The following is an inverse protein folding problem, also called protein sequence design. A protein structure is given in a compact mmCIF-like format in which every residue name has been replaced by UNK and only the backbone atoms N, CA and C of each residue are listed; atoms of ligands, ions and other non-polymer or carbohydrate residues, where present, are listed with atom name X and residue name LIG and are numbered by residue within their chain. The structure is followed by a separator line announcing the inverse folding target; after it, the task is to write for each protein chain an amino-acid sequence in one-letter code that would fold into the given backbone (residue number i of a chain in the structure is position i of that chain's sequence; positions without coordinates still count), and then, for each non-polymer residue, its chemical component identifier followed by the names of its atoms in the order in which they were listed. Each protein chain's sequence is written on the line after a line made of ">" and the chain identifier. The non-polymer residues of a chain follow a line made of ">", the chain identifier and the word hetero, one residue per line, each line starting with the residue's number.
data_IF_872269246068
#
_entry.id   IF_872269246068
#
_cell.length_a   1.000
_cell.length_b   1.000
_cell.length_c   1.000
_cell.angle_alpha   90.00
_cell.angle_beta   90.00
_cell.angle_gamma   90.00
#
_symmetry.space_group_name_H-M   'P 1'
#
loop_
_entity.id
_entity.type
_entity.pdbx_description
1 polymer ?
#
# COMPACT_ATOMS: atom_id res chain seq x y z
N UNK A 1 -6.91 18.29 -49.55
CA UNK A 1 -6.51 19.24 -48.48
C UNK A 1 -7.28 20.30 -48.11
N UNK A 2 -7.52 20.05 -46.53
CA UNK A 2 -8.18 21.31 -45.50
C UNK A 2 -7.78 22.60 -45.75
N UNK A 3 -8.88 23.62 -45.88
CA UNK A 3 -8.43 24.89 -46.00
C UNK A 3 -7.87 25.19 -44.62
N UNK A 4 -7.53 26.42 -44.55
CA UNK A 4 -7.11 26.85 -42.76
C UNK A 4 -7.85 27.62 -42.09
N UNK A 5 -9.16 27.45 -42.97
CA UNK A 5 -10.14 28.15 -41.64
C UNK A 5 -10.91 26.78 -41.20
N UNK A 6 -10.90 25.68 -41.90
CA UNK A 6 -11.28 24.17 -41.42
C UNK A 6 -10.11 23.76 -40.30
N UNK A 7 -9.21 23.91 -40.04
CA UNK A 7 -7.95 23.37 -39.78
C UNK A 7 -8.18 24.19 -37.91
N UNK A 8 -8.46 25.75 -38.40
CA UNK A 8 -8.73 26.91 -37.06
C UNK A 8 -9.96 26.24 -36.28
N UNK A 9 -11.16 25.65 -36.65
CA UNK A 9 -12.44 25.10 -36.67
C UNK A 9 -12.20 23.78 -36.07
N UNK A 10 -11.26 23.41 -36.35
CA UNK A 10 -11.20 21.41 -35.75
C UNK A 10 -10.50 21.59 -34.48
N UNK A 11 -9.44 22.68 -34.78
CA UNK A 11 -8.78 23.09 -33.65
C UNK A 11 -9.68 23.26 -32.31
N UNK A 12 -10.49 24.81 -32.72
CA UNK A 12 -10.97 25.22 -31.42
C UNK A 12 -12.18 24.03 -31.50
N UNK A 13 -12.94 23.16 -31.87
CA UNK A 13 -13.79 22.24 -31.31
C UNK A 13 -12.82 21.13 -30.77
N UNK A 14 -11.80 20.73 -31.12
CA UNK A 14 -11.01 19.53 -29.88
C UNK A 14 -10.63 20.25 -28.93
N UNK A 15 -10.31 21.54 -28.78
CA UNK A 15 -10.06 22.34 -27.59
C UNK A 15 -11.33 22.37 -26.73
N UNK A 16 -12.36 22.16 -27.43
CA UNK A 16 -13.85 22.81 -26.49
C UNK A 16 -14.18 21.38 -26.03
N UNK A 17 -13.63 20.78 -26.58
CA UNK A 17 -13.98 19.15 -26.22
C UNK A 17 -12.68 18.63 -24.90
N UNK A 18 -12.12 18.97 -25.18
CA UNK A 18 -10.84 18.57 -23.87
C UNK A 18 -10.96 19.66 -22.74
N UNK A 19 -11.17 21.19 -22.45
CA UNK A 19 -11.54 21.46 -21.97
C UNK A 19 -12.64 22.48 -21.69
N UNK A 20 -13.57 22.03 -21.39
CA UNK A 20 -14.96 21.92 -21.39
C UNK A 20 -15.21 23.19 -19.83
N UNK A 21 -14.15 23.41 -19.37
CA UNK A 21 -14.32 24.47 -18.04
C UNK A 21 -13.83 25.62 -18.02
N UNK A 22 -14.44 26.81 -17.66
CA UNK A 22 -13.82 27.98 -17.36
C UNK A 22 -12.55 28.29 -16.98
N UNK A 23 -11.80 27.61 -16.56
CA UNK A 23 -10.24 27.72 -15.95
C UNK A 23 -9.13 27.41 -16.92
N UNK A 24 -9.69 27.57 -18.25
CA UNK A 24 -8.61 28.02 -19.52
C UNK A 24 -9.34 28.75 -20.41
N UNK A 25 -9.59 29.57 -19.78
CA UNK A 25 -10.65 31.22 -20.56
C UNK A 25 -9.03 31.70 -21.13
N UNK A 26 -8.36 31.66 -21.27
CA UNK A 26 -7.29 32.32 -22.08
C UNK A 26 -7.11 31.67 -23.35
N UNK A 27 -7.13 30.36 -23.47
CA UNK A 27 -7.02 29.53 -24.45
C UNK A 27 -8.05 30.05 -25.81
N UNK A 28 -9.31 29.92 -24.57
CA UNK A 28 -10.35 29.22 -24.94
C UNK A 28 -10.66 30.95 -25.76
N UNK A 29 -10.34 31.71 -25.36
CA UNK A 29 -10.55 33.56 -26.18
C UNK A 29 -9.26 33.69 -26.68
N UNK A 30 -8.76 33.28 -26.86
CA UNK A 30 -7.08 33.37 -28.09
C UNK A 30 -8.08 32.61 -29.26
N UNK A 31 -8.96 31.20 -29.06
CA UNK A 31 -9.51 30.18 -30.43
C UNK A 31 -10.47 30.81 -31.02
N UNK A 32 -11.24 31.75 -29.46
CA UNK A 32 -12.53 32.46 -30.14
C UNK A 32 -12.34 33.79 -30.93
N UNK A 33 -11.00 34.31 -30.48
CA UNK A 33 -10.01 35.17 -31.75
C UNK A 33 -9.95 34.56 -33.30
N UNK A 34 -8.74 33.81 -33.30
CA UNK A 34 -9.19 33.14 -34.14
C UNK A 34 -9.88 33.03 -35.13
N UNK A 35 -11.04 32.17 -34.74
CA UNK A 35 -12.43 31.62 -35.66
C UNK A 35 -12.69 33.06 -36.13
N UNK A 36 -12.67 34.11 -35.30
CA UNK A 36 -13.31 35.10 -35.72
C UNK A 36 -12.01 36.17 -36.77
N UNK A 37 -11.22 35.78 -37.11
CA UNK A 37 -10.16 36.19 -38.43
C UNK A 37 -9.09 37.28 -37.07
N UNK A 38 -9.18 37.35 -36.64
CA UNK A 38 -8.05 38.66 -35.00
C UNK A 38 -7.02 37.63 -35.04
N UNK A 39 -6.19 37.14 -36.03
CA UNK A 39 -4.96 36.17 -35.55
C UNK A 39 -4.08 36.98 -34.71
N UNK A 40 -3.80 38.57 -35.17
CA UNK A 40 -2.85 38.78 -34.47
C UNK A 40 -3.18 38.85 -32.68
N UNK A 41 -4.54 39.51 -32.67
CA UNK A 41 -5.11 39.64 -31.11
C UNK A 41 -5.07 38.21 -30.47
N UNK A 42 -4.94 37.24 -31.22
CA UNK A 42 -5.28 35.99 -30.43
C UNK A 42 -3.78 35.51 -29.84
N UNK A 43 -3.13 35.81 -31.24
CA UNK A 43 -1.41 35.29 -30.91
C UNK A 43 -0.60 35.86 -29.63
N UNK A 44 -1.09 37.60 -29.72
CA UNK A 44 -0.38 38.48 -28.73
C UNK A 44 -1.19 37.71 -27.31
N UNK A 45 -2.55 37.41 -27.09
CA UNK A 45 -2.49 36.51 -25.87
C UNK A 45 -2.33 35.46 -25.75
N UNK A 46 -1.78 34.62 -26.64
CA UNK A 46 -0.88 33.50 -26.68
C UNK A 46 0.67 33.77 -26.25
N UNK A 47 1.18 34.82 -26.32
CA UNK A 47 2.66 34.89 -26.35
C UNK A 47 2.55 36.44 -25.05
N UNK A 48 1.71 36.62 -24.65
CA UNK A 48 1.71 37.74 -23.70
C UNK A 48 2.13 37.41 -22.10
N UNK A 49 2.25 35.62 -21.73
CA UNK A 49 2.35 34.85 -20.89
C UNK A 49 4.02 35.00 -20.60
N UNK A 50 4.54 34.89 -19.89
CA UNK A 50 5.85 34.35 -19.95
C UNK A 50 6.04 32.78 -19.57
N UNK A 51 4.89 31.96 -19.20
CA UNK A 51 5.11 30.59 -19.17
C UNK A 51 5.34 29.95 -20.61
N UNK A 52 6.22 29.46 -21.14
CA UNK A 52 6.13 28.46 -22.52
C UNK A 52 4.88 28.02 -22.45
N UNK A 53 4.23 28.20 -23.57
CA UNK A 53 3.14 27.48 -24.48
C UNK A 53 2.65 25.79 -23.71
N UNK A 54 4.20 25.34 -23.67
CA UNK A 54 3.76 23.55 -23.38
C UNK A 54 3.42 23.68 -21.82
N UNK A 55 4.04 24.55 -21.26
CA UNK A 55 3.36 24.33 -19.57
C UNK A 55 2.41 24.44 -19.49
N UNK A 56 1.64 25.56 -20.30
CA UNK A 56 0.54 26.23 -20.15
C UNK A 56 -0.94 25.49 -20.63
N UNK A 57 -0.46 24.45 -21.77
CA UNK A 57 -1.04 23.46 -22.77
C UNK A 57 -1.44 21.68 -21.83
N UNK A 58 0.13 21.94 -21.21
CA UNK A 58 0.23 20.13 -20.19
C UNK A 58 -0.68 21.15 -18.70
N UNK A 59 -0.46 21.73 -18.50
CA UNK A 59 -1.27 22.65 -16.86
C UNK A 59 -2.95 22.42 -17.74
N UNK A 60 -3.26 22.98 -18.55
CA UNK A 60 -4.47 23.21 -19.12
C UNK A 60 -4.88 21.70 -19.54
N UNK A 61 -4.48 20.70 -19.78
CA UNK A 61 -4.60 19.63 -20.08
C UNK A 61 -5.01 18.46 -18.79
N UNK A 62 -3.47 18.66 -18.26
CA UNK A 62 -3.99 17.99 -16.81
C UNK A 62 -4.96 18.56 -15.49
N UNK A 63 -5.29 19.98 -15.67
CA UNK A 63 -6.48 20.20 -15.03
C UNK A 63 -7.97 20.14 -15.64
N UNK A 64 -8.16 20.08 -16.78
CA UNK A 64 -8.92 19.35 -17.52
C UNK A 64 -9.55 18.01 -17.32
N UNK A 65 -8.11 16.87 -17.60
CA UNK A 65 -8.34 15.78 -17.02
C UNK A 65 -8.53 15.26 -15.27
N UNK A 66 -7.76 16.49 -14.98
CA UNK A 66 -8.42 16.31 -13.25
C UNK A 66 -9.79 16.53 -13.08
N UNK A 67 -10.40 16.89 -13.81
CA UNK A 67 -12.11 17.32 -13.63
C UNK A 67 -12.69 16.67 -14.47
N UNK A 68 -12.23 15.52 -15.07
CA UNK A 68 -12.98 14.60 -15.82
C UNK A 68 -12.66 13.04 -15.12
N UNK A 69 -11.42 12.78 -14.44
CA UNK A 69 -10.89 12.00 -13.78
C UNK A 69 -12.26 10.98 -12.46
N UNK A 70 -12.79 11.89 -12.12
CA UNK A 70 -14.02 11.19 -10.95
C UNK A 70 -14.67 9.77 -11.81
N UNK A 71 -14.88 10.45 -13.25
CA UNK A 71 -15.91 9.79 -13.99
C UNK A 71 -15.24 9.14 -14.83
N UNK A 72 -14.19 8.47 -14.81
CA UNK A 72 -13.61 7.43 -16.10
C UNK A 72 -12.78 6.80 -15.31
N UNK A 73 -12.75 5.60 -15.25
CA UNK A 73 -11.65 4.36 -14.96
C UNK A 73 -10.30 4.20 -15.42
N UNK A 74 -9.59 3.43 -15.34
CA UNK A 74 -8.20 3.38 -16.09
C UNK A 74 -8.61 2.77 -16.94
N UNK A 75 -9.16 1.62 -17.10
CA UNK A 75 -10.14 0.69 -18.37
C UNK A 75 -10.44 1.46 -19.18
N UNK A 76 -11.05 2.83 -18.68
CA UNK A 76 -11.77 3.71 -20.26
C UNK A 76 -10.27 4.62 -20.82
N UNK A 77 -9.59 4.38 -20.83
CA UNK A 77 -8.37 5.09 -21.09
C UNK A 77 -7.36 4.14 -21.81
N UNK A 78 -7.61 2.67 -21.55
CA UNK A 78 -7.57 1.48 -22.57
C UNK A 78 -8.29 0.57 -23.53
N UNK A 79 -9.09 1.20 -22.93
CA UNK A 79 -10.68 0.73 -23.91
C UNK A 79 -11.28 1.72 -24.90
N UNK A 80 -10.61 2.39 -25.54
CA UNK A 80 -11.08 3.72 -26.53
C UNK A 80 -11.67 4.89 -26.21
N UNK A 81 -12.12 5.39 -25.02
CA UNK A 81 -12.92 6.56 -24.68
C UNK A 81 -11.18 7.36 -24.28
N UNK A 82 -10.42 6.92 -23.37
CA UNK A 82 -9.21 7.52 -23.03
C UNK A 82 -8.60 7.82 -24.22
N UNK A 83 -7.98 6.78 -25.34
CA UNK A 83 -7.12 6.83 -26.42
C UNK A 83 -7.88 7.90 -27.68
N UNK A 84 -9.54 8.06 -27.41
CA UNK A 84 -10.26 8.95 -28.30
C UNK A 84 -9.50 10.59 -27.80
N UNK A 85 -9.94 10.54 -26.29
CA UNK A 85 -8.88 12.23 -25.61
C UNK A 85 -7.49 12.34 -26.47
N UNK A 86 -6.60 11.34 -26.36
CA UNK A 86 -5.28 11.37 -26.50
C UNK A 86 -4.66 11.57 -27.87
N UNK A 87 -6.20 11.10 -29.09
CA UNK A 87 -5.89 11.00 -30.76
C UNK A 87 -6.08 12.64 -30.69
N UNK A 88 -7.46 13.06 -30.25
CA UNK A 88 -7.69 15.26 -30.17
C UNK A 88 -6.33 15.42 -29.80
N UNK A 89 -5.89 15.34 -28.39
CA UNK A 89 -4.92 16.32 -27.98
C UNK A 89 -3.66 16.42 -29.01
N UNK A 90 -3.29 14.78 -30.04
CA UNK A 90 -2.24 14.50 -30.73
C UNK A 90 -2.50 15.23 -32.21
N UNK A 91 -3.65 15.45 -32.74
CA UNK A 91 -4.16 15.83 -33.63
C UNK A 91 -4.17 17.37 -33.43
N UNK A 92 -4.60 18.06 -32.66
CA UNK A 92 -4.47 19.34 -32.19
C UNK A 92 -2.80 19.83 -32.00
N UNK A 93 -2.00 19.35 -31.99
CA UNK A 93 -0.83 19.40 -31.07
C UNK A 93 -0.12 19.64 -32.82
N UNK A 94 -0.41 18.51 -33.98
CA UNK A 94 -0.13 18.71 -35.01
C UNK A 94 -0.78 19.67 -36.27
N UNK A 95 -2.42 20.30 -36.04
CA UNK A 95 -2.69 20.97 -36.24
C UNK A 95 -2.18 22.64 -36.14
N UNK A 96 -1.54 22.66 -34.79
CA UNK A 96 -0.89 24.03 -34.15
C UNK A 96 0.52 23.83 -35.07
N UNK A 97 1.22 22.86 -35.24
CA UNK A 97 2.10 22.59 -36.16
C UNK A 97 2.39 23.18 -37.34
N UNK A 98 1.32 22.60 -38.35
CA UNK A 98 1.03 22.90 -39.55
C UNK A 98 0.96 24.27 -39.66
N UNK A 99 -0.25 25.25 -39.00
CA UNK A 99 -0.20 26.68 -38.92
C UNK A 99 0.77 27.60 -38.39
N UNK A 100 2.13 26.75 -37.88
CA UNK A 100 2.73 27.46 -37.45
C UNK A 100 4.03 28.67 -38.47
N UNK A 101 3.91 27.89 -39.63
CA UNK A 101 5.02 28.37 -41.09
C UNK A 101 4.15 29.71 -41.56
N UNK A 102 3.00 29.58 -41.37
CA UNK A 102 1.76 30.86 -41.45
C UNK A 102 1.87 31.70 -40.68
N UNK A 103 2.05 31.09 -39.77
CA UNK A 103 1.82 32.30 -38.17
C UNK A 103 3.11 33.59 -38.32
N UNK A 104 4.09 32.58 -38.76
CA UNK A 104 5.12 33.07 -39.06
C UNK A 104 5.77 33.87 -40.45
N UNK A 105 5.01 33.38 -41.25
CA UNK A 105 4.55 34.66 -42.20
C UNK A 105 4.42 35.74 -42.06
N UNK A 106 3.34 35.70 -41.25
CA UNK A 106 2.27 36.97 -40.91
C UNK A 106 2.74 37.87 -39.88
N UNK A 107 3.16 36.78 -38.89
CA UNK A 107 3.80 37.50 -37.53
C UNK A 107 4.81 36.89 -37.21
N UNK A 108 6.06 37.43 -37.80
CA UNK A 108 7.19 36.46 -37.42
C UNK A 108 7.88 36.57 -35.77
N UNK A 109 7.68 37.32 -34.87
CA UNK A 109 7.85 37.84 -33.71
C UNK A 109 7.02 36.45 -32.83
N UNK A 110 5.84 36.06 -33.03
CA UNK A 110 4.94 35.59 -32.61
C UNK A 110 5.34 33.99 -32.85
N UNK A 111 5.49 33.71 -33.82
CA UNK A 111 5.92 32.11 -34.37
C UNK A 111 6.95 32.00 -34.05
N UNK A 112 8.14 32.78 -33.86
CA UNK A 112 9.30 32.55 -33.05
C UNK A 112 8.76 31.49 -31.97
N UNK A 113 8.45 32.53 -31.36
CA UNK A 113 7.97 32.42 -29.70
C UNK A 113 7.28 31.16 -29.22
N UNK A 114 5.87 30.50 -30.35
CA UNK A 114 5.11 29.74 -30.38
C UNK A 114 6.24 28.35 -31.17
N UNK A 115 6.59 28.10 -31.75
CA UNK A 115 7.35 27.14 -32.77
C UNK A 115 7.96 26.11 -31.65
N UNK A 116 9.10 26.42 -30.53
CA UNK A 116 9.80 25.96 -29.81
C UNK A 116 9.08 24.79 -29.33
N UNK A 117 7.83 25.65 -28.79
CA UNK A 117 6.87 24.92 -27.84
C UNK A 117 5.92 23.94 -28.18
N UNK A 118 5.11 24.33 -29.72
CA UNK A 118 4.30 23.20 -30.48
C UNK A 118 5.29 22.17 -31.02
N UNK A 119 6.59 22.23 -31.15
CA UNK A 119 7.45 21.40 -31.93
C UNK A 119 7.85 20.53 -30.56
N UNK A 120 8.71 20.48 -29.26
CA UNK A 120 8.57 20.09 -28.12
C UNK A 120 7.12 19.06 -28.11
N UNK A 121 5.99 19.40 -28.15
CA UNK A 121 4.38 18.59 -27.92
C UNK A 121 4.21 17.62 -28.74
N UNK A 122 4.81 17.62 -30.27
CA UNK A 122 4.62 16.40 -31.03
C UNK A 122 6.07 15.60 -31.03
N UNK A 123 7.38 16.20 -30.91
CA UNK A 123 8.49 15.18 -30.72
C UNK A 123 8.52 14.00 -29.65
N UNK A 124 7.77 13.55 -29.02
CA UNK A 124 7.82 12.44 -28.10
C UNK A 124 7.14 12.10 -27.37
N UNK A 125 6.01 11.78 -27.38
CA UNK A 125 4.80 11.44 -26.79
C UNK A 125 4.83 11.77 -25.43
N UNK A 126 5.54 12.78 -25.29
CA UNK A 126 5.81 13.24 -23.89
C UNK A 126 4.51 13.76 -22.99
N UNK A 127 3.21 14.13 -23.88
CA UNK A 127 1.80 14.54 -23.24
C UNK A 127 1.41 13.15 -23.03
N UNK A 128 1.50 12.12 -23.92
CA UNK A 128 0.83 11.06 -23.74
C UNK A 128 1.34 10.17 -22.22
N UNK A 129 2.55 10.44 -22.20
CA UNK A 129 3.12 9.38 -20.69
C UNK A 129 2.58 10.44 -19.70
N UNK A 130 2.47 11.75 -20.00
CA UNK A 130 2.16 12.55 -18.58
C UNK A 130 0.54 12.51 -18.62
N UNK A 131 -0.09 12.16 -19.44
CA UNK A 131 -1.28 11.80 -19.36
C UNK A 131 -1.97 10.73 -18.60
N UNK A 132 -1.45 9.44 -19.44
CA UNK A 132 -0.93 8.00 -18.27
C UNK A 132 -0.51 8.46 -17.35
N UNK A 133 0.86 9.11 -16.65
CA UNK A 133 0.72 8.97 -15.54
C UNK A 133 0.33 9.73 -14.48
N UNK A 134 -0.71 11.08 -14.78
CA UNK A 134 -1.34 11.58 -14.19
C UNK A 134 -3.19 10.64 -14.00
N UNK A 135 -3.32 9.83 -14.81
CA UNK A 135 -4.29 8.95 -14.89
C UNK A 135 -3.70 8.12 -13.62
N UNK A 136 -3.16 6.96 -13.87
CA UNK A 136 -2.40 6.37 -12.84
C UNK A 136 -2.42 7.08 -11.12
N UNK A 137 -1.74 8.16 -11.17
CA UNK A 137 -2.08 8.98 -9.73
C UNK A 137 -3.34 9.50 -9.24
N UNK A 138 -4.11 9.66 -10.26
CA UNK A 138 -5.55 9.85 -10.01
C UNK A 138 -6.21 8.86 -9.62
N UNK A 139 -6.19 7.62 -10.18
CA UNK A 139 -6.92 6.22 -9.90
C UNK A 139 -6.22 5.76 -8.41
N UNK A 140 -5.04 6.00 -8.09
CA UNK A 140 -4.38 5.61 -6.71
C UNK A 140 -4.92 6.73 -5.37
N UNK A 141 -5.07 8.24 -5.78
CA UNK A 141 -5.31 8.98 -5.05
C UNK A 141 -7.09 8.01 -4.58
N UNK A 142 -7.89 8.37 -5.54
CA UNK A 142 -9.41 7.53 -5.27
C UNK A 142 -9.35 5.87 -4.76
N UNK A 143 -8.56 5.08 -4.89
CA UNK A 143 -8.29 4.07 -4.41
C UNK A 143 -7.55 3.98 -2.93
N UNK A 144 -6.34 5.28 -2.66
CA UNK A 144 -6.16 5.65 -1.68
C UNK A 144 -7.12 6.08 -0.62
N UNK A 145 -8.37 6.50 -0.96
CA UNK A 145 -9.24 7.08 -0.09
C UNK A 145 -9.92 5.73 0.52
N UNK A 146 -9.64 4.43 0.03
CA UNK A 146 -9.74 2.95 0.78
C UNK A 146 -8.72 2.96 1.97
N UNK A 147 -9.25 2.38 2.93
CA UNK A 147 -8.33 2.62 4.43
C UNK A 147 -7.21 1.43 3.80
N UNK A 148 -7.52 0.03 2.69
CA UNK A 148 -6.40 -0.69 2.77
C UNK A 148 -6.55 -0.86 0.95
N UNK A 149 -5.27 -0.90 0.42
CA UNK A 149 -5.17 -0.85 -0.78
C UNK A 149 -4.32 -2.35 -1.30
N UNK A 150 -4.34 -2.69 -2.64
CA UNK A 150 -3.42 -3.86 -2.70
C UNK A 150 -2.69 -3.11 -4.04
N UNK A 151 -1.02 -3.50 -4.07
CA UNK A 151 -0.67 -3.10 -5.72
C UNK A 151 -0.55 -4.46 -6.40
N UNK A 152 -1.11 -4.02 -7.81
CA UNK A 152 -1.69 -4.54 -8.92
C UNK A 152 -1.14 -3.92 -9.82
N UNK A 153 -0.18 -4.32 -10.94
CA UNK A 153 0.51 -3.49 -12.27
C UNK A 153 0.61 -2.35 -12.12
N UNK A 154 1.82 -1.99 -10.88
CA UNK A 154 1.96 -0.50 -10.36
C UNK A 154 1.04 0.26 -10.21
N UNK A 155 -0.32 0.32 -9.56
CA UNK A 155 -1.75 1.05 -9.89
C UNK A 155 -2.06 0.13 -7.97
N UNK A 156 -2.78 1.40 -7.31
CA UNK A 156 -3.47 0.61 -6.57
C UNK A 156 -5.17 0.29 -6.52
N UNK A 157 -5.31 -0.69 -6.02
CA UNK A 157 -6.77 -1.14 -6.09
C UNK A 157 -6.91 -1.60 -4.34
N UNK A 158 -8.52 -0.81 -4.41
CA UNK A 158 -8.75 -1.14 -2.66
C UNK A 158 -9.20 -2.66 -2.84
N UNK A 159 -9.06 -2.69 -1.26
CA UNK A 159 -9.12 -4.31 -0.18
C UNK A 159 -10.78 -4.07 0.75
N UNK A 160 -11.61 -5.05 0.00
CA UNK A 160 -12.46 -5.17 1.01
C UNK A 160 -11.58 -5.80 2.45
N UNK A 161 -12.02 -5.06 3.36
CA UNK A 161 -11.51 -5.17 5.16
C UNK A 161 -12.76 -5.63 6.08
N UNK A 162 -14.02 -5.84 5.39
CA UNK A 162 -15.07 -7.01 5.67
C UNK A 162 -14.95 -8.23 6.86
N UNK A 163 -14.03 -8.88 6.80
CA UNK A 163 -13.44 -9.67 7.50
C UNK A 163 -12.13 -9.60 8.12
N UNK A 164 -11.90 -8.86 8.49
CA UNK A 164 -10.39 -8.19 8.92
C UNK A 164 -11.08 -8.01 10.63
N UNK A 165 -10.11 -8.84 11.53
CA UNK A 165 -10.65 -8.66 12.96
C UNK A 165 -10.06 -7.38 13.66
N UNK A 166 -11.00 -6.35 14.39
CA UNK A 166 -10.13 -5.47 15.00
C UNK A 166 -9.22 -5.83 15.91
N UNK A 167 -8.57 -4.53 16.30
CA UNK A 167 -7.59 -4.73 17.60
C UNK A 167 -8.14 -5.42 19.03
N UNK A 168 -9.86 -4.73 19.00
CA UNK A 168 -9.95 -5.39 20.60
C UNK A 168 -10.57 -6.85 20.37
N UNK A 169 -10.57 -7.41 19.20
CA UNK A 169 -10.79 -9.19 18.81
C UNK A 169 -9.46 -9.77 18.94
N UNK A 170 -8.53 -9.48 19.19
CA UNK A 170 -7.33 -9.95 19.44
C UNK A 170 -7.30 -10.62 20.44
N UNK A 171 -6.69 -11.94 20.69
CA UNK A 171 -6.33 -12.68 22.06
C UNK A 171 -4.86 -12.72 22.23
N UNK A 172 -4.86 -12.37 23.36
CA UNK A 172 -3.30 -12.85 23.63
C UNK A 172 -1.58 -11.92 23.01
N UNK A 173 -0.60 -12.56 23.25
CA UNK A 173 0.19 -11.60 22.74
C UNK A 173 0.06 -10.34 22.98
N UNK A 174 -0.17 -10.00 24.45
CA UNK A 174 -0.21 -8.60 24.81
C UNK A 174 0.99 -7.60 24.45
N UNK A 175 1.95 -7.96 24.42
CA UNK A 175 2.91 -7.42 24.48
C UNK A 175 3.56 -7.44 22.98
N UNK A 176 3.21 -8.02 22.33
CA UNK A 176 3.61 -7.77 21.13
C UNK A 176 2.49 -6.57 20.29
N UNK A 177 1.26 -6.91 20.52
CA UNK A 177 0.28 -5.68 20.36
C UNK A 177 0.89 -4.51 20.67
N UNK A 178 1.43 -4.38 21.89
CA UNK A 178 1.62 -3.11 22.58
C UNK A 178 2.84 -2.84 21.39
N UNK A 179 4.02 -3.25 21.04
CA UNK A 179 4.80 -2.97 20.09
C UNK A 179 4.52 -2.79 18.68
N UNK A 180 3.20 -2.98 18.27
CA UNK A 180 2.37 -2.66 16.76
C UNK A 180 1.50 -1.31 17.13
N UNK A 181 1.09 -1.35 18.35
CA UNK A 181 0.20 0.09 18.35
C UNK A 181 1.36 1.25 18.85
N UNK A 182 2.50 1.26 19.20
CA UNK A 182 3.60 1.95 19.40
C UNK A 182 3.75 2.41 18.22
N UNK A 183 4.31 1.57 17.06
CA UNK A 183 4.62 1.59 15.99
C UNK A 183 3.89 2.20 15.03
N UNK A 184 2.81 2.06 14.86
CA UNK A 184 1.83 2.65 13.95
C UNK A 184 1.33 4.07 14.70
N UNK A 185 1.53 4.10 15.96
CA UNK A 185 1.08 5.07 16.64
C UNK A 185 1.28 6.43 16.26
N UNK A 186 3.46 5.93 16.51
CA UNK A 186 4.08 7.09 15.96
C UNK A 186 4.28 7.32 14.13
N UNK A 187 4.09 6.60 13.75
CA UNK A 187 4.12 6.85 12.60
C UNK A 187 2.88 7.75 12.56
N UNK A 188 1.54 7.12 12.69
CA UNK A 188 0.15 7.99 12.36
C UNK A 188 0.44 9.23 12.84
N UNK A 189 1.13 9.49 14.28
CA UNK A 189 1.45 10.87 14.76
C UNK A 189 2.66 11.53 14.13
N UNK A 190 2.92 10.89 12.86
CA UNK A 190 4.54 12.21 11.99
C UNK A 190 5.76 11.80 12.58
N UNK A 191 5.82 11.13 13.98
CA UNK A 191 6.86 11.10 14.73
C UNK A 191 8.36 10.29 14.24
N UNK A 192 8.14 9.27 14.05
CA UNK A 192 8.50 8.22 13.08
C UNK A 192 8.21 7.94 11.74
N UNK A 193 8.96 7.56 10.47
CA UNK A 193 8.70 6.23 9.59
C UNK A 193 9.91 5.34 9.31
N UNK A 194 10.39 5.38 10.60
CA UNK A 194 11.22 3.85 10.35
C UNK A 194 10.32 2.65 10.14
N UNK A 195 11.34 1.49 9.21
CA UNK A 195 10.47 0.36 8.95
C UNK A 195 10.61 -0.38 10.20
N UNK A 196 9.51 -1.32 10.40
CA UNK A 196 9.12 -2.68 11.30
C UNK A 196 9.63 -3.83 10.06
N UNK A 197 10.49 -4.46 11.02
CA UNK A 197 11.37 -5.59 10.67
C UNK A 197 10.64 -6.76 11.55
N UNK A 198 9.69 -7.92 11.06
CA UNK A 198 9.31 -8.58 12.01
C UNK A 198 9.90 -9.72 11.15
N UNK A 199 10.47 -10.84 12.13
CA UNK A 199 11.28 -12.12 12.40
C UNK A 199 10.15 -12.81 13.20
N UNK A 200 9.40 -14.10 12.50
CA UNK A 200 8.56 -15.21 13.14
C UNK A 200 8.42 -16.66 12.71
N UNK A 201 8.44 -17.40 13.44
CA UNK A 201 7.89 -18.74 13.10
C UNK A 201 6.21 -18.60 12.37
N UNK A 202 5.95 -19.55 11.36
CA UNK A 202 4.55 -19.19 10.50
C UNK A 202 3.71 -19.73 11.44
N UNK A 203 2.55 -19.10 11.04
CA UNK A 203 1.64 -19.53 11.57
C UNK A 203 1.17 -18.57 12.97
N UNK A 204 1.84 -17.98 13.47
CA UNK A 204 1.49 -16.96 14.53
C UNK A 204 0.45 -15.70 14.82
N UNK A 205 0.30 -15.39 13.48
CA UNK A 205 -0.95 -14.17 12.90
C UNK A 205 -0.23 -13.13 12.96
N UNK A 206 1.17 -12.87 12.22
CA UNK A 206 1.90 -11.61 11.90
C UNK A 206 1.20 -10.61 11.14
N UNK A 207 0.64 -11.65 9.78
CA UNK A 207 -0.23 -11.11 8.87
C UNK A 207 -1.82 -10.49 9.19
N UNK A 208 -2.47 -11.14 10.36
CA UNK A 208 -3.45 -10.40 10.92
C UNK A 208 -2.92 -9.18 11.64
N UNK A 209 -2.30 -9.31 12.60
CA UNK A 209 -2.24 -8.17 13.49
C UNK A 209 -1.39 -7.44 13.04
N UNK A 210 -0.86 -7.17 12.07
CA UNK A 210 -0.16 -6.25 11.57
C UNK A 210 -1.36 -5.31 10.80
N UNK A 211 -2.38 -5.89 9.93
CA UNK A 211 -3.24 -5.39 9.28
C UNK A 211 -4.35 -4.65 10.05
N UNK A 212 -4.39 -5.35 11.04
CA UNK A 212 -5.63 -5.04 12.16
C UNK A 212 -5.19 -3.85 13.06
N UNK A 213 -3.75 -3.68 13.70
CA UNK A 213 -3.12 -2.60 14.68
C UNK A 213 -2.84 -1.54 13.38
N UNK A 214 -2.91 -1.58 12.04
CA UNK A 214 -2.47 -0.50 11.30
C UNK A 214 -3.79 0.27 11.08
N UNK A 215 -4.87 -0.29 10.44
CA UNK A 215 -6.15 0.16 10.30
C UNK A 215 -6.55 0.80 11.58
N UNK A 216 -6.59 0.58 12.44
CA UNK A 216 -6.67 1.26 14.28
C UNK A 216 -6.74 3.00 13.70
N UNK A 217 -5.31 3.01 12.95
CA UNK A 217 -4.93 4.11 12.79
C UNK A 217 -5.79 5.00 11.29
N UNK A 218 -6.97 6.03 11.30
CA UNK A 218 -7.51 5.82 10.53
C UNK A 218 -6.93 6.96 9.63
N UNK A 219 -5.51 7.79 10.01
CA UNK A 219 -4.85 8.43 8.82
C UNK A 219 -3.44 7.33 8.24
N UNK A 220 -3.53 6.53 8.34
CA UNK A 220 -2.97 5.52 7.86
C UNK A 220 -3.84 4.85 6.89
N UNK A 221 -3.05 4.73 5.60
CA UNK A 221 -3.63 3.86 4.27
C UNK A 221 -2.63 2.42 4.19
N UNK A 222 -3.43 1.18 4.59
CA UNK A 222 -2.36 0.24 4.67
C UNK A 222 -2.27 -0.29 2.69
N UNK A 223 -1.06 -0.33 2.07
CA UNK A 223 -0.78 -0.93 1.25
C UNK A 223 -0.10 -2.29 1.30
N UNK A 224 -1.04 -2.91 0.67
CA UNK A 224 -0.39 -4.74 0.78
C UNK A 224 0.54 -5.02 -0.77
N UNK A 225 1.68 -4.75 -0.28
CA UNK A 225 2.37 -5.57 -1.96
C UNK A 225 3.03 -6.54 -1.77
N UNK A 226 3.59 -7.16 -2.66
CA UNK A 226 4.41 -8.19 -3.33
C UNK A 226 5.35 -8.07 -3.39
N UNK A 227 6.38 -9.14 -2.17
CA UNK A 227 7.75 -9.11 -2.69
C UNK A 227 8.55 -8.87 -3.89
N UNK A 228 8.01 -9.32 -5.09
CA UNK A 228 8.56 -8.43 -6.40
C UNK A 228 8.57 -6.82 -6.02
N UNK A 229 7.53 -6.42 -5.34
CA UNK A 229 7.59 -4.66 -5.33
C UNK A 229 8.74 -4.79 -4.53
N UNK A 230 9.34 -5.24 -3.74
CA UNK A 230 9.97 -4.88 -2.88
C UNK A 230 11.47 -4.85 -3.78
N UNK A 231 12.14 -6.11 -4.53
CA UNK A 231 13.04 -6.57 -5.00
C UNK A 231 13.44 -5.38 -6.42
N UNK A 232 11.84 -4.94 -7.10
CA UNK A 232 11.98 -4.59 -8.73
C UNK A 232 11.27 -2.92 -8.40
N UNK A 233 10.54 -3.11 -7.49
CA UNK A 233 8.97 -2.16 -8.11
C UNK A 233 8.91 -0.93 -6.97
N UNK A 234 10.28 -0.73 -5.86
CA UNK A 234 10.49 -0.47 -4.45
C UNK A 234 10.43 1.53 -4.91
N UNK A 235 11.26 1.41 -6.14
CA UNK A 235 11.02 2.99 -6.77
C UNK A 235 9.91 3.62 -7.13
N UNK A 236 9.49 2.78 -7.75
CA UNK A 236 8.24 3.48 -8.31
C UNK A 236 7.05 3.68 -7.75
N UNK A 237 6.77 3.02 -6.48
CA UNK A 237 6.16 2.84 -5.46
C UNK A 237 6.30 3.65 -4.60
N UNK A 238 7.58 4.01 -4.23
CA UNK A 238 7.93 4.94 -3.66
C UNK A 238 7.67 6.71 -4.12
N UNK A 239 7.64 6.57 -5.49
CA UNK A 239 7.12 7.81 -6.44
C UNK A 239 5.87 8.02 -6.02
N UNK A 240 5.45 7.08 -6.29
CA UNK A 240 3.39 7.01 -6.49
C UNK A 240 3.42 7.61 -5.25
N UNK A 241 3.53 6.73 -3.99
CA UNK A 241 2.71 6.73 -2.92
C UNK A 241 3.77 8.23 -2.47
N UNK A 242 4.71 8.81 -2.75
CA UNK A 242 5.03 9.90 -2.11
C UNK A 242 4.82 11.18 -2.86
N UNK A 243 3.63 11.09 -4.01
CA UNK A 243 3.34 12.32 -4.74
C UNK A 243 2.05 12.91 -4.18
N UNK A 244 1.37 11.72 -2.86
CA UNK A 244 0.60 12.31 -2.10
C UNK A 244 0.80 12.66 -0.71
N UNK A 245 1.38 13.42 -0.46
CA UNK A 245 2.02 14.16 1.15
C UNK A 245 0.94 14.48 2.28
N UNK A 246 -0.41 14.45 1.30
CA UNK A 246 -1.52 14.93 2.56
C UNK A 246 -1.99 13.67 2.48
N UNK A 247 -1.61 12.14 2.51
CA UNK A 247 -2.05 10.76 3.09
C UNK A 247 -0.51 10.25 3.26
N UNK A 248 -0.93 9.16 4.90
CA UNK A 248 -0.13 8.25 5.33
C UNK A 248 -0.22 6.88 4.95
N UNK A 249 0.80 6.01 4.17
CA UNK A 249 0.88 5.19 4.00
C UNK A 249 2.02 4.01 4.38
N UNK A 250 1.16 3.22 5.17
CA UNK A 250 2.26 2.15 5.61
C UNK A 250 2.06 0.68 4.60
N UNK A 251 3.61 0.51 3.89
CA UNK A 251 3.30 -0.45 3.03
C UNK A 251 3.83 -1.81 3.69
N UNK A 252 3.02 -2.60 3.64
CA UNK A 252 3.00 -4.18 3.81
C UNK A 252 4.02 -5.29 2.95
N UNK A 253 4.74 -5.88 3.32
CA UNK A 253 5.12 -6.64 2.50
C UNK A 253 5.14 -8.14 3.94
N UNK A 254 4.46 -9.25 3.19
CA UNK A 254 4.64 -10.16 4.02
C UNK A 254 4.94 -11.90 3.39
N UNK A 255 5.51 -12.75 4.32
CA UNK A 255 6.46 -13.59 4.01
C UNK A 255 7.30 -13.72 2.68
N UNK A 256 8.29 -12.42 3.44
CA UNK A 256 9.22 -12.57 2.75
C UNK A 256 10.43 -13.60 2.30
N UNK A 257 10.99 -13.86 1.71
CA UNK A 257 12.47 -15.51 1.39
C UNK A 257 13.42 -14.00 1.89
N UNK A 258 14.11 -13.75 3.33
CA UNK A 258 15.33 -13.00 3.42
C UNK A 258 16.18 -13.51 2.32
N UNK A 259 16.50 -14.84 2.42
CA UNK A 259 18.12 -15.22 1.65
C UNK A 259 17.72 -15.15 0.18
N UNK A 260 16.39 -15.13 -0.35
CA UNK A 260 16.58 -14.72 -1.61
C UNK A 260 16.29 -13.12 -2.04
N UNK A 261 16.16 -12.48 -1.72
CA UNK A 261 15.79 -10.97 -1.58
C UNK A 261 17.15 -10.31 -2.31
N UNK A 262 16.71 -9.11 -2.95
CA UNK A 262 18.17 -8.57 -2.92
C UNK A 262 17.72 -7.42 -2.58
N UNK A 263 18.37 -6.63 -1.22
CA UNK A 263 18.06 -5.44 -0.37
C UNK A 263 18.85 -4.46 -1.00
N UNK A 264 19.01 -4.51 -1.99
CA UNK A 264 19.35 -2.86 -2.80
C UNK A 264 18.84 -2.10 -2.61
N UNK A 265 17.57 -1.90 -3.24
CA UNK A 265 17.05 -1.19 -3.33
C UNK A 265 16.23 -0.79 -2.18
N UNK A 266 15.75 -1.62 -0.91
CA UNK A 266 15.70 -1.28 0.51
C UNK A 266 16.47 -0.62 0.83
N UNK A 267 17.71 -0.72 0.86
CA UNK A 267 19.20 -0.20 1.46
C UNK A 267 19.30 1.24 0.68
N UNK A 268 19.29 1.17 -0.23
CA UNK A 268 19.12 2.62 -0.96
C UNK A 268 18.49 3.75 -0.51
N UNK A 269 16.67 3.65 -0.46
CA UNK A 269 16.07 4.17 0.36
C UNK A 269 15.57 4.35 1.61
N UNK A 270 15.85 3.32 2.50
CA UNK A 270 15.77 3.06 3.95
C UNK A 270 17.11 3.17 4.09
N UNK A 271 17.44 4.37 5.13
CA UNK A 271 19.16 5.33 5.66
C UNK A 271 20.08 5.28 4.13
N UNK A 272 19.63 5.46 3.20
CA UNK A 272 20.20 5.30 2.12
C UNK A 272 20.78 6.76 1.75
N UNK A 273 21.16 7.00 0.06
CA UNK A 273 20.96 8.32 -0.18
C UNK A 273 20.26 9.59 -0.53
N UNK A 274 18.85 8.31 -0.79
CA UNK A 274 17.87 8.69 -0.83
C UNK A 274 16.72 8.80 0.51
N UNK A 275 16.23 9.54 1.18
CA UNK A 275 15.66 9.95 2.25
C UNK A 275 14.45 8.89 1.57
N UNK A 276 13.57 7.99 2.45
CA UNK A 276 12.42 7.33 2.53
C UNK A 276 11.36 8.80 2.84
N UNK A 277 10.19 9.57 1.87
CA UNK A 277 9.53 9.71 1.98
C UNK A 277 8.48 10.14 3.57
N UNK A 278 8.59 10.98 4.26
CA UNK A 278 8.18 11.01 5.45
C UNK A 278 6.57 10.34 5.68
N UNK A 279 5.60 10.26 4.78
CA UNK A 279 4.27 9.78 4.56
C UNK A 279 4.14 8.39 4.54
N UNK A 280 5.43 8.31 3.96
CA UNK A 280 5.50 6.58 3.62
C UNK A 280 6.58 5.81 4.95
N UNK A 281 5.94 4.88 5.35
CA UNK A 281 6.68 3.33 6.16
C UNK A 281 6.59 2.05 5.48
N UNK A 282 7.41 1.03 6.15
CA UNK A 282 7.55 -0.17 5.53
C UNK A 282 7.12 -0.63 6.88
N UNK A 283 6.34 -2.24 6.84
CA UNK A 283 6.43 -3.45 7.35
C UNK A 283 6.77 -4.48 6.80
N UNK A 284 7.46 -5.08 7.25
CA UNK A 284 8.48 -6.01 6.55
C UNK A 284 8.47 -7.54 7.37
N UNK A 285 7.38 -8.28 6.87
CA UNK A 285 7.46 -9.41 7.61
C UNK A 285 7.86 -10.95 7.03
N UNK A 286 8.82 -11.98 7.73
CA UNK A 286 9.75 -13.03 7.28
C UNK A 286 9.45 -13.86 7.85
N UNK A 287 9.88 -15.46 7.54
CA UNK A 287 9.99 -16.54 8.41
C UNK A 287 11.22 -16.75 8.82
N UNK A 288 12.17 -15.67 8.34
CA UNK A 288 13.57 -16.04 8.81
C UNK A 288 14.42 -14.45 9.51
N UNK A 289 15.53 -14.61 10.43
CA UNK A 289 16.02 -13.53 10.57
C UNK A 289 16.69 -12.61 9.55
N UNK A 290 16.64 -10.88 9.51
CA UNK A 290 16.94 -10.08 8.41
C UNK A 290 18.96 -9.80 8.82
N UNK A 291 19.94 -9.74 7.69
CA UNK A 291 20.92 -9.79 8.14
C UNK A 291 21.33 -8.42 8.58
N UNK A 292 22.30 -8.01 9.42
CA UNK A 292 22.26 -7.42 10.23
C UNK A 292 22.52 -5.54 9.51
N UNK A 293 22.34 -5.71 8.54
CA UNK A 293 22.70 -4.68 7.09
C UNK A 293 21.17 -3.74 6.81
N UNK A 294 20.74 -5.02 7.30
CA UNK A 294 19.18 -4.81 7.01
C UNK A 294 18.19 -4.19 8.09
N UNK A 295 18.50 -5.30 9.28
CA UNK A 295 18.10 -4.92 11.06
C UNK A 295 18.46 -3.65 11.33
N UNK A 296 20.02 -3.03 11.16
CA UNK A 296 19.96 -1.84 11.37
C UNK A 296 19.14 -0.27 10.56
N UNK A 297 18.60 -0.88 9.42
CA UNK A 297 17.84 0.12 9.04
C UNK A 297 16.14 0.39 9.42
N UNK A 298 16.01 -0.69 10.41
CA UNK A 298 14.78 -0.70 10.55
C UNK A 298 14.14 -1.05 12.36
N UNK A 299 13.48 -0.98 12.61
CA UNK A 299 13.08 -1.12 13.96
C UNK A 299 12.74 -2.88 13.72
N UNK A 300 13.89 -3.92 14.40
CA UNK A 300 13.75 -5.01 14.67
C UNK A 300 12.50 -5.65 15.58
N UNK A 301 12.15 -6.57 15.42
CA UNK A 301 10.97 -7.28 16.02
C UNK A 301 11.20 -8.95 15.85
N UNK A 302 11.16 -9.58 16.76
CA UNK A 302 10.98 -10.93 16.51
C UNK A 302 9.66 -11.27 17.99
N UNK A 303 8.91 -11.92 16.66
CA UNK A 303 7.50 -12.01 17.38
C UNK A 303 7.99 -13.50 18.39
N UNK A 304 6.90 -13.49 19.55
CA UNK A 304 7.05 -14.34 20.12
C UNK A 304 6.43 -15.40 19.36
N UNK A 305 7.47 -16.75 19.93
CA UNK A 305 6.62 -17.85 19.90
C UNK A 305 5.43 -18.00 20.35
N UNK A 306 4.80 -19.55 20.34
CA UNK A 306 3.78 -19.80 20.64
C UNK A 306 3.59 -20.74 21.62
N UNK A 307 3.69 -20.67 22.91
CA UNK A 307 4.46 -21.30 24.50
C UNK A 307 3.15 -21.19 25.28
N UNK A 308 3.26 -21.85 26.01
CA UNK A 308 2.38 -22.30 27.48
C UNK A 308 1.69 -20.72 27.64
N UNK A 309 2.58 -19.77 28.03
CA UNK A 309 2.45 -18.45 28.29
C UNK A 309 1.30 -17.96 27.51
N UNK A 310 1.44 -17.45 26.32
CA UNK A 310 0.74 -17.26 25.04
C UNK A 310 -0.55 -17.93 25.13
N UNK A 311 -0.55 -19.60 25.44
CA UNK A 311 -1.81 -19.82 25.21
C UNK A 311 -3.13 -19.49 26.05
N UNK A 312 -2.11 -19.69 27.58
CA UNK A 312 -2.89 -18.89 28.72
C UNK A 312 -3.15 -17.52 28.48
N UNK A 313 -2.51 -16.77 27.68
CA UNK A 313 -3.26 -14.96 27.94
C UNK A 313 -4.28 -15.10 26.32
N UNK A 314 -3.88 -16.03 25.82
CA UNK A 314 -5.17 -15.92 24.95
C UNK A 314 -6.71 -16.58 25.52
N UNK A 315 -6.47 -17.38 25.95
CA UNK A 315 -7.56 -18.46 27.04
C UNK A 315 -8.10 -16.69 27.81
N UNK A 316 -7.37 -16.10 28.62
CA UNK A 316 -7.90 -15.62 29.44
C UNK A 316 -8.54 -14.11 28.58
N UNK A 317 -8.16 -13.14 27.83
CA UNK A 317 -8.36 -12.43 26.56
C UNK A 317 -9.91 -12.83 26.20
N UNK A 318 -10.09 -14.34 25.95
CA UNK A 318 -10.88 -14.54 25.29
C UNK A 318 -12.19 -15.08 26.29
N UNK A 319 -12.23 -15.84 27.32
CA UNK A 319 -12.96 -15.69 28.00
C UNK A 319 -13.88 -14.16 28.81
N UNK A 320 -12.43 -13.05 28.96
CA UNK A 320 -12.90 -11.46 29.20
C UNK A 320 -13.70 -11.06 28.49
N UNK A 321 -13.50 -11.30 27.26
CA UNK A 321 -14.33 -10.99 26.14
C UNK A 321 -15.51 -11.52 26.01
N UNK A 322 -15.82 -12.68 26.48
CA UNK A 322 -16.79 -13.23 26.69
C UNK A 322 -17.89 -13.63 28.50
N UNK A 323 -17.59 -12.29 29.04
CA UNK A 323 -18.45 -11.70 30.03
C UNK A 323 -17.76 -12.43 31.51
N UNK A 324 -16.52 -13.17 31.59
CA UNK A 324 -15.72 -13.64 32.24
C UNK A 324 -14.54 -12.87 32.89
N UNK A 325 -14.98 -11.49 33.94
CA UNK A 325 -14.54 -10.66 33.88
C UNK A 325 -12.73 -10.89 34.52
N UNK A 326 -12.92 -11.88 35.28
CA UNK A 326 -11.67 -12.59 36.42
C UNK A 326 -11.84 -14.41 36.30
N UNK A 327 -11.31 -14.47 34.91
CA UNK A 327 -11.17 -16.43 34.94
C UNK A 327 -9.97 -16.59 35.94
N UNK A 328 -10.25 -17.60 36.36
CA UNK A 328 -9.22 -18.12 37.56
C UNK A 328 -7.85 -18.69 37.24
N UNK A 329 -7.01 -18.84 37.31
CA UNK A 329 -6.21 -19.38 36.99
C UNK A 329 -5.76 -21.38 36.85
N UNK A 330 -7.05 -21.54 37.07
CA UNK A 330 -7.43 -22.80 37.13
C UNK A 330 -7.98 -23.23 35.95
N UNK A 331 -9.13 -22.20 35.74
CA UNK A 331 -9.85 -22.54 34.63
C UNK A 331 -9.35 -22.10 33.79
N UNK A 332 -8.11 -21.61 33.22
CA UNK A 332 -7.47 -20.88 31.80
C UNK A 332 -6.35 -22.40 32.30
N UNK A 333 -5.75 -22.97 32.83
CA UNK A 333 -5.44 -24.06 32.44
C UNK A 333 -5.80 -25.65 32.36
N UNK A 334 -7.17 -25.61 32.85
CA UNK A 334 -8.21 -26.88 32.72
C UNK A 334 -8.54 -26.77 31.19
N UNK A 335 -8.81 -25.68 30.35
CA UNK A 335 -9.31 -25.18 29.08
C UNK A 335 -7.86 -25.32 28.11
N UNK A 336 -6.75 -25.09 28.83
CA UNK A 336 -5.78 -25.44 28.12
C UNK A 336 -4.83 -26.53 28.44
N UNK A 337 -5.36 -27.20 29.18
CA UNK A 337 -5.43 -28.76 28.78
C UNK A 337 -5.75 -29.96 28.08
N UNK A 338 -7.35 -29.21 27.96
CA UNK A 338 -8.08 -29.68 27.06
C UNK A 338 -8.09 -29.51 25.75
N UNK A 339 -7.45 -28.14 25.27
CA UNK A 339 -7.25 -27.95 23.74
C UNK A 339 -5.63 -28.87 23.32
N UNK A 340 -4.82 -28.76 24.08
CA UNK A 340 -3.46 -30.01 24.22
C UNK A 340 -3.84 -31.09 23.74
N UNK A 341 -4.25 -31.86 24.62
CA UNK A 341 -5.05 -32.73 24.42
C UNK A 341 -5.93 -33.19 23.34
N UNK A 342 -6.51 -32.19 22.47
CA UNK A 342 -7.41 -32.16 21.32
C UNK A 342 -6.39 -32.03 19.90
N UNK A 343 -5.51 -31.11 20.46
CA UNK A 343 -4.85 -30.43 19.35
C UNK A 343 -3.39 -31.44 19.19
N UNK A 344 -2.98 -31.17 19.89
CA UNK A 344 -1.34 -31.81 20.28
C UNK A 344 -0.69 -32.73 19.87
N UNK A 345 -1.49 -34.17 19.99
CA UNK A 345 -0.72 -35.53 19.70
C UNK A 345 -1.04 -35.74 18.38
N UNK A 346 -1.95 -34.73 17.09
CA UNK A 346 -2.12 -35.25 16.20
C UNK A 346 -1.56 -35.07 15.08
N UNK A 347 -1.59 -35.97 14.10
CA UNK A 347 -0.60 -36.05 13.12
C UNK A 347 -0.57 -34.94 12.31
N UNK A 348 -1.78 -34.11 11.83
CA UNK A 348 -1.91 -33.47 10.82
C UNK A 348 -2.39 -31.66 11.84
N UNK A 349 -2.50 -31.88 13.12
CA UNK A 349 -2.65 -30.40 13.58
C UNK A 349 -1.65 -30.18 14.69
N UNK A 350 -1.52 -29.08 14.84
CA UNK A 350 -0.41 -28.13 15.50
C UNK A 350 -1.02 -27.21 16.69
N UNK A 351 -0.12 -27.15 17.50
CA UNK A 351 -0.46 -25.85 18.35
C UNK A 351 -0.05 -24.63 18.38
N UNK A 352 -1.10 -23.72 17.87
CA UNK A 352 -0.81 -22.51 17.59
C UNK A 352 -2.23 -21.82 17.53
N UNK A 353 -1.14 -20.13 17.41
CA UNK A 353 -2.94 -19.37 17.67
C UNK A 353 -4.35 -19.52 17.04
N UNK A 354 -3.85 -20.09 15.47
CA UNK A 354 -4.98 -20.14 14.53
C UNK A 354 -5.94 -21.54 15.10
N UNK A 355 -5.08 -22.65 15.35
CA UNK A 355 -5.86 -23.45 15.79
C UNK A 355 -6.37 -23.08 17.43
N UNK A 356 -5.89 -22.74 18.50
CA UNK A 356 -6.65 -22.44 19.83
C UNK A 356 -7.54 -21.46 19.44
N UNK A 357 -7.32 -20.35 18.22
CA UNK A 357 -9.12 -19.33 18.30
C UNK A 357 -9.99 -20.56 17.83
N UNK A 358 -9.97 -21.44 16.76
CA UNK A 358 -10.56 -22.25 16.48
C UNK A 358 -11.23 -22.70 17.72
N UNK A 359 -10.25 -23.53 18.06
CA UNK A 359 -10.84 -24.60 19.73
C UNK A 359 -11.58 -23.80 20.52
N UNK A 360 -11.15 -22.23 20.69
CA UNK A 360 -12.11 -21.15 21.12
C UNK A 360 -13.44 -20.90 21.29
N UNK A 361 -13.37 -20.28 19.68
CA UNK A 361 -14.79 -20.37 18.96
C UNK A 361 -15.60 -21.87 19.29
N UNK A 362 -15.53 -23.02 19.17
CA UNK A 362 -16.05 -23.81 19.49
C UNK A 362 -16.37 -24.47 20.91
N UNK A 363 -15.14 -23.95 21.77
CA UNK A 363 -16.12 -23.82 23.34
C UNK A 363 -16.63 -23.01 23.57
N UNK A 364 -16.69 -21.60 23.02
CA UNK A 364 -17.68 -20.63 23.01
C UNK A 364 -19.16 -21.01 22.66
N UNK A 365 -19.27 -21.80 21.69
CA UNK A 365 -20.69 -22.36 21.30
C UNK A 365 -21.40 -23.28 22.29
N UNK A 366 -20.45 -24.38 22.95
CA UNK A 366 -21.13 -25.24 23.56
C UNK A 366 -20.60 -25.07 25.25
N UNK A 367 -22.32 -24.94 25.09
CA UNK A 367 -22.57 -24.56 26.83
C UNK A 367 -22.32 -26.16 27.73
N UNK A 368 -22.37 -27.12 27.37
CA UNK A 368 -22.44 -28.27 28.11
C UNK A 368 -20.43 -28.34 28.26
N UNK A 369 -19.87 -28.35 27.02
CA UNK A 369 -18.32 -28.18 27.55
C UNK A 369 -17.91 -26.96 28.39
N UNK A 370 -18.75 -25.68 28.15
CA UNK A 370 -18.43 -24.81 29.32
C UNK A 370 -18.63 -25.25 30.55
N UNK A 371 -19.71 -25.83 31.09
CA UNK A 371 -20.09 -26.48 32.36
C UNK A 371 -19.21 -27.56 32.78
N UNK A 372 -18.86 -28.50 32.31
CA UNK A 372 -17.68 -29.42 32.58
C UNK A 372 -16.00 -28.66 32.50
N UNK A 373 -15.68 -27.75 32.02
CA UNK A 373 -14.33 -26.80 32.24
C UNK A 373 -14.85 -26.01 33.89
N UNK A 374 -15.71 -25.66 33.91
CA UNK A 374 -16.15 -24.86 35.22
C UNK A 374 -16.00 -25.92 36.32
N UNK A 375 -16.37 -26.73 36.23
CA UNK A 375 -16.65 -28.04 37.38
C UNK A 375 -15.65 -28.18 38.00
N UNK A 376 -14.81 -28.63 36.26
CA UNK A 376 -12.91 -29.09 36.75
C UNK A 376 -12.30 -28.63 37.39
N UNK A 377 -12.00 -27.26 36.94
CA UNK A 377 -11.77 -26.07 37.83
C UNK A 377 -12.05 -26.16 39.45
N UNK A 378 -12.98 -26.22 39.91
CA UNK A 378 -13.17 -26.25 41.21
C UNK A 378 -12.47 -27.83 41.76
N UNK A 379 -11.82 -28.79 41.53
CA UNK A 379 -11.41 -29.61 41.76
C UNK A 379 -10.02 -29.64 42.43
N UNK A 380 -9.65 -30.69 43.22
CA UNK A 380 -8.37 -30.35 43.87
C UNK A 380 -7.16 -30.86 43.08
N UNK A 381 -7.33 -31.56 41.97
CA UNK A 381 -6.33 -31.71 40.99
C UNK A 381 -7.05 -31.14 39.98
N UNK A 382 -5.85 -30.02 39.43
CA UNK A 382 -5.79 -29.13 38.24
C UNK A 382 -5.10 -30.04 37.04
N UNK A 383 -6.02 -30.37 35.81
CA UNK A 383 -4.71 -30.97 35.01
C UNK A 383 -4.27 -29.29 34.16
N UNK A 384 -2.92 -29.59 33.89
CA UNK A 384 -1.95 -28.36 33.51
C UNK A 384 -1.48 -29.09 31.99
N UNK A 385 -1.49 -28.23 31.13
CA UNK A 385 -0.83 -28.63 29.65
C UNK A 385 0.59 -29.27 30.01
N UNK A 386 1.32 -29.65 29.71
CA UNK A 386 2.79 -30.24 29.76
C UNK A 386 3.24 -29.22 28.69
N UNK A 387 3.84 -28.08 29.42
CA UNK A 387 4.74 -27.48 28.95
C UNK A 387 6.06 -27.98 27.54
N UNK A 388 6.23 -29.19 27.39
CA UNK A 388 7.52 -29.93 26.46
C UNK A 388 6.22 -30.23 25.60
N UNK A 389 5.67 -30.01 25.20
CA UNK A 389 4.22 -30.21 24.07
C UNK A 389 4.33 -29.26 23.16
N UNK A 390 4.09 -27.81 23.72
CA UNK A 390 4.84 -26.68 23.08
C UNK A 390 6.11 -25.88 22.72
N UNK A 391 6.69 -26.78 23.43
CA UNK A 391 8.27 -26.86 22.89
C UNK A 391 8.48 -27.61 22.23
N UNK A 392 8.43 -28.87 21.89
CA UNK A 392 8.38 -29.88 20.68
C UNK A 392 7.52 -29.42 19.30
N UNK A 393 6.92 -28.43 19.25
CA UNK A 393 5.72 -28.39 18.24
C UNK A 393 6.44 -26.63 17.92
N UNK A 394 7.22 -26.00 18.45
CA UNK A 394 7.77 -25.09 18.62
C UNK A 394 9.26 -25.64 17.43
N UNK A 395 10.21 -26.30 18.20
CA UNK A 395 11.33 -27.15 17.50
C UNK A 395 11.09 -27.16 16.52
N UNK A 396 10.24 -28.27 16.11
CA UNK A 396 9.68 -28.61 14.55
C UNK A 396 9.47 -27.72 13.84
N UNK A 397 8.21 -26.64 13.97
CA UNK A 397 8.59 -25.54 13.10
C UNK A 397 10.08 -25.01 12.68
N UNK A 398 10.64 -24.44 14.10
CA UNK A 398 12.17 -24.06 13.52
C UNK A 398 12.98 -25.06 12.59
N UNK A 399 13.20 -26.25 12.90
CA UNK A 399 13.69 -27.07 12.01
C UNK A 399 13.38 -26.93 10.77
N UNK A 400 11.92 -27.23 10.11
CA UNK A 400 11.31 -26.48 8.84
C UNK A 400 11.47 -25.47 8.37
N UNK A 401 11.85 -24.31 9.31
CA UNK A 401 12.20 -22.98 8.68
C UNK A 401 13.46 -22.73 8.54
N UNK A 402 14.78 -23.18 9.87
CA UNK A 402 15.98 -23.13 9.73
C UNK A 402 16.93 -24.30 9.35
N UNK A 403 16.37 -25.25 9.19
CA UNK A 403 17.28 -26.44 8.97
C UNK A 403 17.97 -27.38 10.41
N UNK A 404 18.36 -28.58 10.51
CA UNK A 404 18.86 -29.20 11.58
C UNK A 404 20.31 -28.00 12.06
N UNK A 405 21.19 -27.85 10.77
CA UNK A 405 22.06 -26.99 11.60
C UNK A 405 22.28 -25.88 11.93
N UNK A 406 21.29 -25.02 11.59
CA UNK A 406 20.97 -23.98 12.33
C UNK A 406 20.72 -23.89 13.91
N UNK A 407 19.54 -24.84 13.95
CA UNK A 407 19.37 -25.15 15.06
C UNK A 407 20.10 -25.88 16.35
N UNK A 408 21.20 -26.52 16.04
CA UNK A 408 22.24 -27.14 16.57
C UNK A 408 22.93 -26.22 16.79
N UNK A 409 23.39 -25.34 16.10
CA UNK A 409 24.20 -24.05 16.28
C UNK A 409 23.33 -23.12 17.78
N UNK A 410 22.27 -22.74 16.98
CA UNK A 410 21.16 -21.98 18.33
C UNK A 410 21.32 -22.95 19.51
N UNK A 411 21.10 -24.17 19.80
CA UNK A 411 21.32 -24.82 21.00
C UNK A 411 22.89 -24.96 21.38
N UNK A 412 23.89 -24.97 20.66
CA UNK A 412 25.35 -24.28 20.98
C UNK A 412 25.54 -23.10 22.12
N UNK A 413 24.63 -22.17 21.29
CA UNK A 413 24.67 -20.75 21.95
C UNK A 413 26.15 -19.87 21.19
N UNK A 414 26.04 -20.72 19.46
CA UNK A 414 27.09 -20.01 18.55
C UNK A 414 26.40 -19.26 17.93
N UNK A 415 25.12 -19.01 18.13
CA UNK A 415 24.33 -17.79 17.29
C UNK A 415 23.51 -17.52 18.59
N UNK A 416 23.77 -16.50 18.68
CA UNK A 416 23.18 -15.16 19.24
C UNK A 416 21.00 -14.73 18.82
N UNK A 417 20.55 -16.12 18.79
CA UNK A 417 19.27 -15.54 18.80
C UNK A 417 18.59 -15.71 19.80
N UNK A 418 18.26 -14.87 20.90
CA UNK A 418 17.31 -14.72 21.97
C UNK A 418 16.10 -13.41 21.22
#
# INVERSE_FOLDING_TARGET
>A
MQTQQQKIEQLAISFKLLFPHPGNEPFSAALDKLIAGKTEDALNSLAADPAPFRQRLDKALLKALAALFPKLQLEDFESGDGEFFLQHARNMAEILLDLIPQIMADYPDAGKRIRPSAAKLTANGSIFLKLKTAAILMECRKAAESRICRVMDGTLVPVDISNIRRVDGFYGYRAARQVFLEHFGAFAAGKSNLPLLISSLPGLGKTQMTISHCIHYPEITLVLATPEALDKGLEELIRTLGSMPERKFMVFFDDIDVPQMDWYNFRTFVGGAFPLPKNISFTIAANQTYPANISSRGRGFAFPIFDELRCQEMIEDFLQANGIKQPSANLIAVIAADYVEQFGPKMFEELSPRTLVRYLEDFGADNMKKRRMLDSSKQDVIPHPDPQVFYDENLKLMRAVYGEEIIEKMRNRELGIV
#
